data_IF_484378393643
#
_entry.id   IF_484378393643
#
_cell.length_a   1.000
_cell.length_b   1.000
_cell.length_c   1.000
_cell.angle_alpha   90.00
_cell.angle_beta   90.00
_cell.angle_gamma   90.00
#
_symmetry.space_group_name_H-M   'P 1'
#
loop_
_entity.id
_entity.type
_entity.pdbx_description
1 polymer ?
#
# COMPACT_ATOMS: atom_id res chain seq x y z
N UNK A 1 -3.16 -4.20 -5.19
CA UNK A 1 -2.20 -4.27 -4.24
C UNK A 1 -2.73 -2.37 -3.26
N UNK A 2 -2.56 -2.57 -1.91
CA UNK A 2 -3.72 -2.25 -1.00
C UNK A 2 -2.18 -1.61 -0.27
N UNK A 3 -1.40 0.38 -0.79
CA UNK A 3 -1.21 1.43 -0.02
C UNK A 3 -2.85 1.73 0.85
N UNK A 4 -2.76 0.92 1.74
CA UNK A 4 -4.32 1.47 2.40
C UNK A 4 -4.31 2.48 3.63
N UNK A 5 -5.05 3.42 2.29
CA UNK A 5 -5.76 4.59 3.20
C UNK A 5 -7.13 4.81 3.10
N UNK A 6 -7.51 4.66 4.59
CA UNK A 6 -8.60 4.81 4.76
C UNK A 6 -9.68 5.77 4.07
N UNK A 7 -11.27 5.88 3.86
CA UNK A 7 -12.30 6.79 3.66
C UNK A 7 -11.29 7.75 4.40
N UNK A 8 -11.78 8.56 5.41
CA UNK A 8 -11.56 9.40 6.30
C UNK A 8 -10.32 9.95 5.81
N UNK A 9 -9.26 9.96 5.06
CA UNK A 9 -8.01 9.98 4.86
C UNK A 9 -7.81 10.11 3.62
N UNK A 10 -8.71 10.23 2.59
CA UNK A 10 -9.09 10.52 1.72
C UNK A 10 -9.56 12.00 1.60
N UNK A 11 -8.83 12.38 0.64
CA UNK A 11 -8.44 14.27 0.56
C UNK A 11 -8.33 15.11 1.74
N UNK A 12 -7.73 14.39 3.00
CA UNK A 12 -6.67 15.24 3.76
C UNK A 12 -6.13 15.35 3.89
N UNK A 13 -4.83 16.46 4.13
CA UNK A 13 -3.60 16.95 4.10
C UNK A 13 -2.97 16.87 4.77
N UNK A 14 -3.67 17.20 6.38
CA UNK A 14 -3.00 17.84 7.67
C UNK A 14 -2.70 16.67 8.55
N UNK A 15 -3.56 15.24 7.86
CA UNK A 15 -3.18 14.03 8.78
C UNK A 15 -3.83 14.25 10.11
N UNK A 16 -5.06 14.95 10.05
CA UNK A 16 -6.01 15.02 10.93
C UNK A 16 -6.99 13.55 11.25
N UNK A 17 -7.02 12.91 9.97
CA UNK A 17 -8.12 11.50 9.73
C UNK A 17 -6.95 10.48 10.24
N UNK A 18 -5.80 11.00 10.86
CA UNK A 18 -5.00 9.40 11.40
C UNK A 18 -6.10 8.91 12.39
N UNK A 19 -6.33 9.19 13.21
CA UNK A 19 -7.01 8.89 14.72
C UNK A 19 -8.45 7.62 13.82
N UNK A 20 -8.59 8.35 12.57
CA UNK A 20 -10.38 7.32 12.86
C UNK A 20 -9.54 6.58 11.58
N UNK A 21 -8.92 6.72 11.02
CA UNK A 21 -8.70 5.29 9.86
C UNK A 21 -7.04 4.58 10.23
N UNK A 22 -7.83 3.63 9.93
CA UNK A 22 -7.14 1.69 10.44
C UNK A 22 -5.86 1.63 9.37
N UNK A 23 -4.93 3.11 9.49
CA UNK A 23 -3.41 2.81 8.93
C UNK A 23 -2.57 2.14 9.70
N UNK A 24 -2.69 1.91 11.53
CA UNK A 24 -1.49 1.62 12.43
C UNK A 24 -1.86 0.10 11.81
N UNK A 25 -3.24 -0.58 11.22
CA UNK A 25 -3.37 -1.90 11.44
C UNK A 25 -2.46 -2.42 9.77
N UNK A 26 -2.29 -2.04 9.30
CA UNK A 26 -1.39 -2.06 7.72
C UNK A 26 -0.29 -1.57 8.05
N UNK A 27 0.24 -0.91 8.82
CA UNK A 27 1.09 0.06 8.75
C UNK A 27 2.82 -1.18 8.28
N UNK A 28 2.69 -1.67 8.89
CA UNK A 28 3.89 -3.07 8.34
C UNK A 28 3.86 -3.29 7.53
N UNK A 29 2.47 -3.95 6.76
CA UNK A 29 2.36 -4.02 5.76
C UNK A 29 2.73 -3.20 4.69
N UNK A 30 2.21 -2.02 4.63
CA UNK A 30 2.55 -0.79 3.74
C UNK A 30 4.29 -0.38 3.54
N UNK A 31 4.78 -0.72 4.74
CA UNK A 31 6.19 -0.60 4.90
C UNK A 31 6.79 -1.80 3.85
N UNK A 32 7.04 -2.82 4.56
CA UNK A 32 7.41 -3.70 3.46
C UNK A 32 6.66 -3.53 2.37
N UNK A 33 5.54 -3.55 1.34
CA UNK A 33 5.85 -3.52 -0.11
C UNK A 33 6.49 -2.29 -0.67
N UNK A 34 7.44 -1.26 -0.38
CA UNK A 34 7.88 0.03 -0.83
C UNK A 34 9.50 -0.90 -0.35
N UNK A 35 9.76 -1.17 0.37
CA UNK A 35 11.02 -1.43 0.96
C UNK A 35 11.85 -2.83 1.08
N UNK A 36 10.79 -3.84 0.56
CA UNK A 36 11.01 -5.50 0.26
C UNK A 36 10.95 -5.85 -0.99
N UNK A 37 11.98 -7.17 -1.70
CA UNK A 37 11.71 -6.92 -2.84
C UNK A 37 10.44 -8.17 -3.26
N UNK A 38 9.33 -7.72 -3.83
CA UNK A 38 8.29 -8.23 -4.19
C UNK A 38 8.75 -9.47 -5.40
N UNK A 39 7.63 -10.44 -5.27
CA UNK A 39 7.60 -11.33 -6.02
C UNK A 39 7.84 -11.54 -7.52
N UNK A 40 8.61 -11.71 -8.55
CA UNK A 40 8.97 -11.61 -9.69
C UNK A 40 9.99 -9.66 -10.20
N UNK A 41 10.59 -9.28 -9.11
CA UNK A 41 11.08 -7.83 -9.17
C UNK A 41 12.58 -8.22 -9.24
N UNK A 42 12.96 -7.44 -9.52
CA UNK A 42 15.04 -7.32 -9.46
C UNK A 42 15.14 -6.48 -8.14
N UNK A 43 14.34 -6.11 -7.27
CA UNK A 43 14.55 -5.10 -6.22
C UNK A 43 13.39 -4.56 -5.58
N UNK A 44 13.59 -3.68 -4.51
CA UNK A 44 12.56 -3.17 -4.05
C UNK A 44 12.09 -1.70 -4.73
N UNK A 45 10.53 -1.67 -4.28
CA UNK A 45 9.80 -0.27 -4.86
C UNK A 45 10.46 0.91 -4.65
N UNK A 46 11.38 1.03 -3.78
CA UNK A 46 11.67 2.28 -2.88
C UNK A 46 10.93 3.22 -2.58
N UNK A 47 11.01 4.49 -3.05
CA UNK A 47 10.61 6.43 -2.87
C UNK A 47 10.27 6.59 -4.59
N UNK A 48 9.37 6.12 -4.96
CA UNK A 48 9.36 6.58 -6.79
C UNK A 48 9.48 7.83 -6.69
N UNK A 49 8.60 8.26 -5.98
CA UNK A 49 7.83 9.86 -5.52
C UNK A 49 6.34 9.93 -6.51
N UNK A 50 5.72 8.73 -6.36
CA UNK A 50 4.11 8.91 -7.03
C UNK A 50 3.97 7.75 -8.20
N UNK A 51 2.28 7.28 -7.89
CA UNK A 51 2.49 5.92 -8.87
C UNK A 51 2.58 6.04 -10.17
N UNK A 52 2.41 6.84 -10.59
CA UNK A 52 2.59 7.51 -12.29
C UNK A 52 3.86 7.24 -12.69
N UNK A 53 4.82 7.38 -11.89
CA UNK A 53 6.44 6.70 -12.14
C UNK A 53 6.42 5.27 -12.48
N UNK A 54 5.45 4.39 -11.00
CA UNK A 54 5.28 2.75 -11.61
C UNK A 54 4.52 2.35 -12.44
N UNK A 55 3.72 2.73 -12.92
CA UNK A 55 2.50 2.44 -13.40
C UNK A 55 1.76 1.37 -12.49
N UNK A 56 1.21 -0.07 -13.67
CA UNK A 56 1.22 -1.11 -12.55
C UNK A 56 2.42 -1.84 -12.61
N UNK A 57 1.93 -2.21 -10.91
CA UNK A 57 2.81 -2.91 -10.11
C UNK A 57 2.57 -4.51 -10.06
N UNK A 58 2.46 -5.23 -10.95
CA UNK A 58 2.04 -6.42 -11.24
C UNK A 58 2.25 -7.69 -10.05
N UNK A 59 1.94 -7.03 -8.92
CA UNK A 59 2.86 -7.73 -7.62
C UNK A 59 2.14 -7.27 -7.03
N UNK A 60 0.96 -8.58 -5.25
CA UNK A 60 1.00 -8.28 -4.09
C UNK A 60 1.78 -8.32 -3.44
N UNK A 61 1.84 -7.51 -1.93
CA UNK A 61 2.18 -7.44 -0.60
C UNK A 61 1.55 -9.00 -0.39
N UNK A 62 2.61 -9.84 0.52
CA UNK A 62 2.08 -11.16 1.35
C UNK A 62 0.79 -10.90 1.84
N UNK A 63 0.63 -10.15 2.66
CA UNK A 63 -0.99 -9.62 3.32
C UNK A 63 -2.08 -10.06 2.07
N UNK A 64 -1.80 -9.01 0.82
CA UNK A 64 -3.05 -9.08 0.11
C UNK A 64 -2.88 -10.52 -0.65
N UNK A 65 -2.08 -11.11 -1.20
CA UNK A 65 -1.91 -12.38 -1.86
C UNK A 65 -1.81 -13.58 -1.26
N UNK A 66 -2.31 -13.31 -0.05
CA UNK A 66 -3.33 -14.55 0.80
C UNK A 66 -4.78 -14.15 0.98
N UNK A 67 -5.16 -13.17 0.87
CA UNK A 67 -6.51 -12.73 1.45
C UNK A 67 -7.31 -13.60 -0.40
N UNK A 68 -8.67 -14.42 0.72
CA UNK A 68 -10.17 -14.40 -0.78
C UNK A 68 -9.89 -13.37 -1.98
N UNK A 69 -10.06 -13.68 -2.73
CA UNK A 69 -10.78 -13.02 -3.43
C UNK A 69 -11.63 -11.80 -2.74
N UNK A 70 -11.73 -10.93 -2.89
CA UNK A 70 -12.99 -9.81 -2.36
C UNK A 70 -13.75 -9.62 -3.44
N UNK A 71 -15.27 -9.61 -3.28
CA UNK A 71 -16.58 -9.41 -3.76
C UNK A 71 -16.73 -7.75 -4.32
N UNK A 72 -16.82 -7.27 -5.32
CA UNK A 72 -16.84 -6.17 -6.11
C UNK A 72 -18.16 -5.17 -6.17
#
# INVERSE_FOLDING_TARGET
MTYVIGKPCVDVMDRACVEECPVETYKDDNDAFFSETLWGRDGPLGSPGGAAKLGLVAADGPLVASLPPQQS
#
